data_IF_552182234891
#
_entry.id   IF_552182234891
#
_cell.length_a   1.000
_cell.length_b   1.000
_cell.length_c   1.000
_cell.angle_alpha   90.00
_cell.angle_beta   90.00
_cell.angle_gamma   90.00
#
_symmetry.space_group_name_H-M   'P 1'
#
loop_
_entity.id
_entity.type
_entity.pdbx_description
1 polymer ?
#
# COMPACT_ATOMS: atom_id res chain seq x y z
N UNK A 1 -14.38 -23.51 -9.03
CA UNK A 1 -13.40 -23.85 -7.81
C UNK A 1 -11.75 -23.33 -9.18
N UNK A 2 -12.19 -21.82 -9.10
CA UNK A 2 -11.27 -21.08 -10.59
C UNK A 2 -9.82 -20.34 -10.33
N UNK A 3 -9.55 -20.95 -8.45
CA UNK A 3 -8.36 -20.49 -8.59
C UNK A 3 -7.67 -21.49 -7.32
N UNK A 4 -6.30 -21.35 -7.92
CA UNK A 4 -5.40 -22.24 -7.47
C UNK A 4 -4.38 -22.09 -5.91
N UNK A 5 -4.88 -22.20 -4.61
CA UNK A 5 -4.10 -21.65 -3.58
C UNK A 5 -2.76 -21.75 -3.63
N UNK A 6 -1.84 -20.60 -3.19
CA UNK A 6 -0.78 -20.47 -3.34
C UNK A 6 0.24 -19.94 -1.95
N UNK A 7 0.48 -19.90 -1.40
CA UNK A 7 1.76 -19.52 -0.76
C UNK A 7 2.87 -18.61 -0.70
N UNK A 8 3.05 -17.06 -0.67
CA UNK A 8 3.99 -16.71 -1.55
C UNK A 8 4.99 -15.94 -0.41
N UNK A 9 6.05 -16.12 -0.14
CA UNK A 9 7.00 -15.62 0.38
C UNK A 9 7.71 -14.13 0.09
N UNK A 10 7.09 -13.37 1.12
CA UNK A 10 7.16 -11.81 0.81
C UNK A 10 8.82 -11.09 1.81
N UNK A 11 9.47 -12.05 2.20
CA UNK A 11 10.86 -11.44 2.70
C UNK A 11 11.52 -10.67 1.78
N UNK A 12 11.70 -9.52 1.39
CA UNK A 12 12.52 -8.67 0.90
C UNK A 12 11.99 -8.33 -0.33
N UNK A 13 10.45 -8.68 -0.45
CA UNK A 13 10.18 -7.75 -1.75
C UNK A 13 9.32 -6.95 -1.43
N UNK A 14 9.08 -6.59 -2.01
CA UNK A 14 8.06 -5.38 -2.42
C UNK A 14 6.62 -5.63 -2.57
N UNK A 15 5.48 -4.85 -1.94
CA UNK A 15 4.54 -4.83 -2.30
C UNK A 15 3.86 -3.78 -2.92
N UNK A 16 3.63 -3.77 -4.21
CA UNK A 16 2.90 -1.70 -4.47
C UNK A 16 1.54 -2.01 -4.02
N UNK A 17 0.94 -1.03 -3.35
CA UNK A 17 -0.43 -0.91 -3.51
C UNK A 17 -0.68 0.67 -3.81
N UNK A 18 -1.90 0.66 -5.10
CA UNK A 18 -2.30 2.03 -5.79
C UNK A 18 -3.88 2.06 -5.00
N UNK A 19 -3.63 3.76 -4.60
CA UNK A 19 -4.88 3.95 -3.58
C UNK A 19 -4.89 3.90 -2.19
N UNK A 20 -5.21 5.00 -1.62
CA UNK A 20 -5.15 5.13 -0.23
C UNK A 20 -6.72 5.40 0.09
N UNK A 21 -7.61 4.63 -0.44
CA UNK A 21 -8.86 4.72 0.54
C UNK A 21 -9.07 3.88 1.63
N UNK A 22 -10.17 3.78 1.95
CA UNK A 22 -10.60 3.01 3.46
C UNK A 22 -10.51 1.31 3.03
N UNK A 23 -10.70 0.89 2.04
CA UNK A 23 -10.86 -0.51 1.40
C UNK A 23 -9.48 -1.06 1.43
N UNK A 24 -8.38 0.40 1.17
CA UNK A 24 -7.17 0.00 1.08
C UNK A 24 -6.28 -0.29 2.43
N UNK A 25 -6.84 0.35 3.79
CA UNK A 25 -6.63 0.37 5.10
C UNK A 25 -6.55 -1.13 5.27
N UNK A 26 -7.61 -2.20 4.90
CA UNK A 26 -7.97 -3.84 5.53
C UNK A 26 -6.71 -4.91 4.32
N UNK A 27 -6.51 -4.08 3.29
CA UNK A 27 -4.90 -5.12 3.00
C UNK A 27 -3.88 -4.98 3.08
N UNK A 28 -3.73 -3.33 3.07
CA UNK A 28 -2.33 -2.96 3.81
C UNK A 28 -2.23 -3.58 4.82
N UNK A 29 -3.36 -3.53 5.62
CA UNK A 29 -3.28 -4.33 6.94
C UNK A 29 -2.85 -6.19 7.37
N UNK A 30 -3.49 -6.06 6.60
CA UNK A 30 -3.38 -7.67 5.93
C UNK A 30 -1.90 -8.10 5.34
N UNK A 31 -0.91 -7.43 4.87
CA UNK A 31 0.07 -7.45 4.16
C UNK A 31 0.91 -7.14 5.04
N UNK A 32 0.94 -6.18 6.17
CA UNK A 32 1.73 -5.32 6.95
C UNK A 32 2.00 -6.90 7.96
N UNK A 33 1.29 -7.91 8.09
CA UNK A 33 1.73 -8.99 9.12
C UNK A 33 2.81 -9.84 8.39
N UNK A 34 3.03 -9.69 7.21
CA UNK A 34 4.04 -10.14 6.51
C UNK A 34 5.43 -9.56 6.31
N UNK A 35 6.49 -9.91 6.22
CA UNK A 35 7.68 -9.76 5.96
C UNK A 35 8.26 -8.38 4.42
N UNK A 36 7.05 -8.01 3.99
CA UNK A 36 6.92 -7.45 2.97
C UNK A 36 7.02 -6.01 2.59
N UNK A 37 8.25 -5.61 2.27
CA UNK A 37 8.42 -3.92 1.82
C UNK A 37 6.93 -3.61 1.84
N UNK A 38 6.45 -2.36 1.77
CA UNK A 38 5.53 -1.90 2.06
C UNK A 38 5.58 -0.28 1.02
N UNK A 39 4.90 -0.49 0.22
CA UNK A 39 5.17 0.64 -1.07
C UNK A 39 3.39 0.99 -1.39
N UNK A 40 2.98 2.00 -0.74
CA UNK A 40 1.71 2.87 -1.37
C UNK A 40 1.78 4.26 -2.50
N UNK A 41 1.59 4.26 -3.60
CA UNK A 41 1.16 4.85 -4.38
C UNK A 41 -0.32 5.63 -4.89
N UNK A 42 -0.33 6.74 -4.44
CA UNK A 42 -1.45 7.91 -4.57
C UNK A 42 -2.05 8.72 -3.20
N UNK A 43 -3.17 9.32 -3.59
CA UNK A 43 -3.64 10.35 -2.33
C UNK A 43 -4.11 9.27 -1.42
N UNK A 44 -3.83 9.54 -0.19
CA UNK A 44 -4.30 8.55 1.28
C UNK A 44 -5.55 9.81 1.83
N UNK A 45 -6.53 8.66 1.99
CA UNK A 45 -7.66 9.52 2.62
C UNK A 45 -8.12 8.52 4.05
N UNK A 46 -7.70 7.19 4.31
CA UNK A 46 -7.72 6.59 5.28
C UNK A 46 -6.74 7.13 6.71
N UNK A 47 -7.29 7.28 7.30
CA UNK A 47 -6.37 7.72 8.76
C UNK A 47 -5.53 6.39 9.24
N UNK A 48 -5.80 5.21 9.04
CA UNK A 48 -4.84 4.31 9.52
C UNK A 48 -3.84 4.38 8.82
N UNK A 49 -3.88 4.42 7.38
CA UNK A 49 -2.87 4.68 6.51
C UNK A 49 -1.84 5.54 6.52
N UNK A 50 -2.42 6.99 7.02
CA UNK A 50 -2.08 7.88 7.31
C UNK A 50 -0.91 7.32 8.88
N UNK A 51 -1.22 7.29 9.30
CA UNK A 51 -0.89 6.61 10.95
C UNK A 51 0.68 5.11 10.52
N UNK A 52 0.18 4.42 9.47
CA UNK A 52 1.11 3.80 9.43
C UNK A 52 2.22 4.18 8.22
N UNK A 53 2.16 5.51 7.35
CA UNK A 53 2.98 6.10 6.80
C UNK A 53 4.10 6.96 7.95
N UNK A 54 3.22 7.34 9.10
CA UNK A 54 4.15 8.41 10.05
C UNK A 54 4.54 7.31 11.16
N UNK A 55 4.30 6.26 11.16
CA UNK A 55 5.39 5.42 11.85
C UNK A 55 6.91 4.13 11.03
N UNK A 56 6.41 5.29 9.76
CA UNK A 56 7.50 4.29 8.76
C UNK A 56 7.53 3.16 8.49
N UNK A 57 6.34 2.27 8.56
CA UNK A 57 5.39 0.97 8.29
C UNK A 57 5.60 0.62 6.72
N UNK A 58 5.02 1.89 6.01
CA UNK A 58 4.73 2.56 4.86
C UNK A 58 5.75 3.04 4.28
N UNK A 59 6.27 3.11 2.70
CA UNK A 59 6.44 4.50 2.29
C UNK A 59 5.83 4.57 1.16
N UNK A 60 5.49 6.07 1.37
CA UNK A 60 4.65 6.57 0.61
C UNK A 60 4.98 7.51 -0.39
N UNK A 61 4.36 7.38 -1.84
CA UNK A 61 4.50 7.74 -2.91
C UNK A 61 3.21 8.89 -3.65
N UNK A 62 3.08 9.90 -3.12
CA UNK A 62 1.84 10.93 -3.19
C UNK A 62 1.53 10.65 -5.09
N UNK A 63 0.63 10.91 -5.46
CA UNK A 63 0.10 11.05 -6.70
C UNK A 63 0.42 12.61 -7.08
N UNK A 64 1.40 12.97 -7.86
CA UNK A 64 1.70 14.19 -8.38
C UNK A 64 0.09 14.48 -9.19
N UNK A 65 -0.65 15.98 -9.01
CA UNK A 65 -1.68 16.03 -9.85
C UNK A 65 -1.15 16.91 -11.69
N UNK A 66 -1.25 15.86 -12.27
CA UNK A 66 -0.74 16.80 -13.59
C UNK A 66 -0.35 18.43 -13.59
N UNK A 67 0.60 19.09 -13.54
CA UNK A 67 0.88 20.01 -13.87
C UNK A 67 0.34 20.81 -15.16
N UNK A 68 -0.87 21.52 -15.19
CA UNK A 68 -1.52 21.73 -16.30
C UNK A 68 -0.46 22.84 -17.11
N UNK A 69 0.24 22.41 -18.34
CA UNK A 69 0.80 23.82 -19.24
C UNK A 69 0.64 25.18 -19.54
N UNK A 70 0.73 25.62 -19.19
CA UNK A 70 0.57 27.13 -19.40
C UNK A 70 -0.29 27.71 -20.75
#
# INVERSE_FOLDING_TARGET
MDYFPLFIRTTDRAVLFVGGSEDAGHKLALIAKSSARLILFGAVSDSRITAMIEAGAVTHHPRHQPVEPP
#
